data_IF_531132391484
#
_entry.id   IF_531132391484
#
_cell.length_a   1.000
_cell.length_b   1.000
_cell.length_c   1.000
_cell.angle_alpha   90.00
_cell.angle_beta   90.00
_cell.angle_gamma   90.00
#
_symmetry.space_group_name_H-M   'P 1'
#
loop_
_entity.id
_entity.type
_entity.pdbx_description
1 polymer ?
#
# COMPACT_ATOMS: atom_id res chain seq x y z
N UNK A 1 3.07 -4.99 10.15
CA UNK A 1 4.81 -5.05 9.37
C UNK A 1 4.85 -5.93 7.98
N UNK A 2 4.20 -5.95 7.21
CA UNK A 2 4.24 -6.67 6.11
C UNK A 2 5.66 -6.95 5.58
N UNK A 3 5.76 -8.05 5.42
CA UNK A 3 8.04 -8.16 5.24
C UNK A 3 8.07 -8.04 3.83
N UNK A 4 8.81 -7.13 3.76
CA UNK A 4 8.85 -6.98 2.46
C UNK A 4 10.64 -6.90 2.09
N UNK A 5 10.74 -6.89 3.38
CA UNK A 5 12.76 -7.02 3.57
C UNK A 5 13.23 -7.91 1.82
N UNK A 6 13.82 -7.18 1.13
CA UNK A 6 14.47 -7.07 -0.13
C UNK A 6 13.69 -6.50 -1.39
N UNK A 7 12.49 -6.20 -1.48
CA UNK A 7 12.44 -5.81 -2.35
C UNK A 7 12.91 -4.17 -2.75
N UNK A 8 12.78 -3.43 -3.91
CA UNK A 8 12.40 -2.28 -4.20
C UNK A 8 11.29 -1.55 -4.64
N UNK A 9 10.77 -0.45 -4.58
CA UNK A 9 10.04 0.21 -4.13
C UNK A 9 9.85 1.62 -5.44
N UNK A 10 9.51 1.14 -6.60
CA UNK A 10 9.78 2.40 -7.50
C UNK A 10 8.80 3.21 -7.13
N UNK A 11 8.76 4.73 -7.06
CA UNK A 11 7.53 5.55 -7.15
C UNK A 11 7.70 5.84 -8.87
N UNK A 12 5.64 5.38 -9.39
CA UNK A 12 5.34 5.72 -10.57
C UNK A 12 4.91 6.96 -10.99
N UNK A 13 3.63 7.24 -9.83
CA UNK A 13 2.55 7.84 -9.97
C UNK A 13 2.59 8.80 -9.08
N UNK A 14 2.39 10.06 -8.57
CA UNK A 14 2.06 11.23 -7.57
C UNK A 14 0.66 11.70 -8.27
N UNK A 15 0.01 12.10 -7.23
CA UNK A 15 -1.33 12.76 -7.34
C UNK A 15 -1.89 13.17 -5.61
N UNK A 16 -2.55 14.52 -5.78
CA UNK A 16 -3.77 14.29 -4.51
C UNK A 16 -4.71 13.99 -4.47
N UNK A 17 -4.98 12.86 -5.18
CA UNK A 17 -6.26 12.46 -5.65
C UNK A 17 -6.11 10.74 -5.37
N UNK A 18 -6.83 10.31 -4.05
CA UNK A 18 -6.08 8.87 -3.88
C UNK A 18 -6.94 7.63 -4.88
N UNK A 19 -8.27 8.64 -5.48
CA UNK A 19 -9.13 7.35 -6.74
C UNK A 19 -8.50 7.78 -7.77
N UNK A 20 -7.41 8.48 -8.39
CA UNK A 20 -7.22 7.91 -9.17
C UNK A 20 -5.71 7.44 -8.75
N UNK A 21 -4.58 7.48 -7.67
CA UNK A 21 -3.68 6.26 -7.38
C UNK A 21 -4.45 5.32 -7.47
N UNK A 22 -5.70 4.84 -6.75
CA UNK A 22 -6.28 3.53 -6.72
C UNK A 22 -6.17 3.04 -8.00
N UNK A 23 -6.75 4.01 -9.05
CA UNK A 23 -7.22 3.63 -10.42
C UNK A 23 -6.00 3.17 -11.32
N UNK A 24 -5.16 4.03 -11.23
CA UNK A 24 -3.44 3.70 -11.47
C UNK A 24 -2.96 2.40 -10.98
N UNK A 25 -2.60 2.09 -9.84
CA UNK A 25 -2.52 0.58 -9.07
C UNK A 25 -3.07 -0.24 -9.49
N UNK A 26 -4.70 -0.48 -9.96
CA UNK A 26 -5.47 -1.40 -10.87
C UNK A 26 -5.31 -1.46 -12.25
N UNK A 27 -4.68 -0.72 -13.05
CA UNK A 27 -4.33 -0.27 -14.15
C UNK A 27 -2.85 -1.54 -14.60
N UNK A 28 -2.16 -1.20 -13.54
CA UNK A 28 -1.11 -1.62 -13.03
C UNK A 28 -0.98 -3.25 -12.68
N UNK A 29 -1.86 -3.87 -11.82
CA UNK A 29 -2.33 -4.78 -11.58
C UNK A 29 -2.63 -5.80 -12.69
N UNK A 30 -3.64 -5.08 -13.54
CA UNK A 30 -4.21 -6.03 -15.24
C UNK A 30 -2.87 -6.29 -16.30
N UNK A 31 -1.85 -6.10 -16.11
CA UNK A 31 -0.83 -6.55 -16.64
C UNK A 31 -0.30 -8.32 -16.44
N UNK A 32 -0.76 -7.93 -14.81
CA UNK A 32 -0.04 -9.53 -14.18
C UNK A 32 -1.61 -10.11 -14.51
N UNK A 33 -1.42 -11.65 -13.89
CA UNK A 33 -2.37 -12.34 -13.44
C UNK A 33 -2.99 -12.07 -11.78
N UNK A 34 -4.21 -11.33 -11.57
CA UNK A 34 -4.53 -11.29 -10.23
C UNK A 34 -4.82 -12.60 -9.30
N UNK A 35 -4.77 -14.15 -10.31
CA UNK A 35 -5.89 -15.17 -9.40
C UNK A 35 -5.42 -15.27 -7.79
N UNK A 36 -4.48 -15.19 -7.56
CA UNK A 36 -3.49 -14.90 -6.02
C UNK A 36 -3.73 -13.74 -5.25
N UNK A 37 -3.85 -13.12 -5.66
CA UNK A 37 -3.81 -11.42 -5.36
C UNK A 37 -4.33 -11.16 -4.42
N UNK A 38 -3.79 -10.51 -3.25
CA UNK A 38 -4.30 -10.09 -1.97
C UNK A 38 -4.09 -8.45 -1.72
N UNK A 39 -4.80 -8.12 -0.74
CA UNK A 39 -4.78 -6.76 -0.64
C UNK A 39 -4.49 -6.92 0.79
N UNK A 40 -3.30 -5.79 1.43
CA UNK A 40 -2.91 -5.57 2.69
C UNK A 40 -3.10 -4.09 3.07
N UNK A 41 -3.46 -3.62 3.96
CA UNK A 41 -3.83 -2.36 4.85
C UNK A 41 -3.08 -2.02 5.93
N UNK A 42 -2.03 -0.75 6.24
CA UNK A 42 -1.86 -0.71 7.15
C UNK A 42 -2.13 1.29 7.24
N UNK A 43 -2.13 1.36 8.26
CA UNK A 43 -2.37 2.73 8.37
C UNK A 43 -2.11 3.41 9.56
N UNK A 44 -2.10 4.79 9.99
CA UNK A 44 -1.53 5.83 11.56
C UNK A 44 -2.62 6.22 12.16
N UNK A 45 -3.32 6.03 12.59
CA UNK A 45 -4.48 7.05 13.05
C UNK A 45 -4.49 7.76 14.23
N UNK A 46 -4.48 9.28 14.25
CA UNK A 46 -3.95 10.19 15.45
C UNK A 46 -5.18 10.82 15.98
N UNK A 47 -6.31 10.50 15.41
CA UNK A 47 -7.48 11.26 15.50
C UNK A 47 -8.84 9.62 16.11
N UNK A 48 -9.70 10.28 17.30
CA UNK A 48 -10.96 9.90 17.43
C UNK A 48 -12.13 8.93 16.39
N UNK A 49 -11.98 10.64 15.44
CA UNK A 49 -13.12 10.56 14.21
C UNK A 49 -12.63 9.26 13.13
N UNK A 50 -10.90 9.62 13.01
CA UNK A 50 -10.82 8.84 12.08
C UNK A 50 -10.43 7.61 12.25
N UNK A 51 -10.48 6.78 13.53
CA UNK A 51 -10.48 5.76 14.30
C UNK A 51 -12.04 4.92 13.75
N UNK A 52 -13.06 5.78 14.01
CA UNK A 52 -14.25 5.69 13.84
C UNK A 52 -14.77 5.11 12.09
N UNK A 53 -14.47 6.34 11.53
CA UNK A 53 -14.85 5.83 10.08
C UNK A 53 -13.95 4.56 9.41
N UNK A 54 -12.47 4.41 10.06
CA UNK A 54 -11.90 3.36 9.75
C UNK A 54 -12.25 1.90 9.63
N UNK A 55 -13.08 2.01 11.47
CA UNK A 55 -13.24 0.71 11.94
C UNK A 55 -14.26 0.35 11.03
N UNK A 56 -15.36 1.00 10.82
CA UNK A 56 -16.66 0.85 9.67
C UNK A 56 -16.20 0.60 8.44
N UNK A 57 -15.29 1.41 7.95
CA UNK A 57 -15.07 1.07 6.73
C UNK A 57 -14.41 -0.66 6.24
N UNK A 58 -13.48 -0.81 7.42
CA UNK A 58 -12.89 -1.92 7.96
C UNK A 58 -13.31 -2.64 9.08
N UNK A 59 -14.59 -3.47 8.99
CA UNK A 59 -14.37 -4.09 10.38
C UNK A 59 -13.52 -4.89 11.07
N UNK A 60 -12.89 -5.82 10.11
CA UNK A 60 -12.42 -6.88 10.52
C UNK A 60 -10.80 -6.23 10.81
N UNK A 61 -10.29 -5.35 10.17
CA UNK A 61 -8.85 -4.83 10.37
C UNK A 61 -8.17 -4.91 11.90
N UNK A 62 -7.63 -5.21 12.40
CA UNK A 62 -7.06 -5.68 13.83
C UNK A 62 -6.15 -4.12 14.27
N UNK A 63 -6.69 -3.49 15.17
CA UNK A 63 -6.67 -2.55 15.96
C UNK A 63 -5.31 -2.41 17.08
N UNK A 64 -4.71 -1.57 16.97
CA UNK A 64 -3.37 -2.18 18.34
C UNK A 64 -2.73 -0.57 18.75
N UNK A 65 -2.27 -0.25 19.74
CA UNK A 65 -1.28 0.93 20.25
C UNK A 65 -0.01 0.05 19.79
N UNK A 66 0.69 1.35 19.55
CA UNK A 66 2.11 1.30 19.92
C UNK A 66 2.61 0.86 21.08
N UNK A 67 3.14 -0.29 21.10
CA UNK A 67 3.83 -0.98 22.09
C UNK A 67 2.59 -1.88 23.06
N UNK A 68 1.65 -1.84 22.70
CA UNK A 68 0.29 -3.01 23.39
C UNK A 68 0.38 -4.31 22.55
N UNK A 69 -0.07 -5.20 23.58
CA UNK A 69 -0.66 -6.38 22.73
C UNK A 69 -1.59 -6.40 21.69
N UNK A 70 -1.84 -7.15 20.51
CA UNK A 70 -3.25 -7.07 19.95
C UNK A 70 -4.28 -7.40 20.72
N UNK A 71 -4.11 -7.96 21.93
CA UNK A 71 -5.24 -8.47 22.38
C UNK A 71 -6.45 -7.65 23.39
N UNK A 72 -5.75 -6.28 23.40
CA UNK A 72 -6.61 -4.97 23.90
C UNK A 72 -7.05 -4.20 21.97
N UNK A 73 -8.12 -4.54 21.93
CA UNK A 73 -8.72 -3.46 20.84
C UNK A 73 -8.97 -2.32 21.46
N UNK A 74 -8.05 -1.21 20.75
CA UNK A 74 -8.44 0.21 20.93
C UNK A 74 -9.80 1.03 20.98
N UNK A 75 -9.97 1.73 21.06
CA UNK A 75 -11.29 3.07 21.40
C UNK A 75 -10.91 4.16 20.74
N UNK A 76 -12.13 5.15 20.44
CA UNK A 76 -11.79 6.39 20.28
C UNK A 76 -11.32 7.12 21.71
N UNK A 77 -11.02 6.57 22.78
CA UNK A 77 -10.65 7.13 24.09
C UNK A 77 -9.57 6.89 24.41
N UNK A 78 -9.18 5.74 23.55
CA UNK A 78 -7.14 5.18 23.37
C UNK A 78 -6.70 5.86 22.94
N UNK A 79 -7.36 6.45 21.32
CA UNK A 79 -6.72 7.66 20.69
C UNK A 79 -6.59 8.76 21.50
N UNK A 80 -7.34 9.46 22.14
CA UNK A 80 -7.36 10.52 23.10
C UNK A 80 -6.38 10.59 24.12
N UNK A 81 -6.15 9.19 24.92
CA UNK A 81 -5.50 9.33 25.99
C UNK A 81 -4.05 9.23 25.76
N UNK A 82 -3.83 8.49 24.76
CA UNK A 82 -2.62 7.91 24.44
C UNK A 82 -1.57 8.45 24.01
N UNK A 83 -0.49 8.43 24.20
CA UNK A 83 1.16 9.60 23.45
C UNK A 83 1.60 8.87 22.23
N UNK A 84 0.80 7.76 21.83
CA UNK A 84 1.15 7.32 20.27
C UNK A 84 0.08 7.18 19.35
N UNK A 85 -0.07 7.10 18.11
CA UNK A 85 -1.16 6.63 17.31
C UNK A 85 -1.34 5.33 17.73
N UNK A 86 -2.64 4.96 16.86
CA UNK A 86 -3.01 3.92 16.95
C UNK A 86 -2.57 2.84 15.53
N UNK A 87 -2.05 1.94 15.05
CA UNK A 87 -2.10 0.62 13.99
C UNK A 87 -3.12 0.41 13.26
N UNK A 88 -3.66 0.44 12.55
CA UNK A 88 -4.64 -0.19 12.00
C UNK A 88 -4.03 -1.38 11.08
N UNK A 89 -4.14 -2.30 11.19
CA UNK A 89 -3.51 -3.43 9.98
C UNK A 89 -4.66 -4.55 9.98
N UNK A 90 -4.58 -4.91 7.95
CA UNK A 90 -5.59 -5.29 7.31
C UNK A 90 -4.99 -6.24 6.65
N UNK A 91 -4.75 -7.70 6.69
CA UNK A 91 -4.66 -8.51 6.06
C UNK A 91 -4.88 -9.23 5.13
N UNK A 92 -4.35 -9.75 3.73
CA UNK A 92 -4.74 -11.09 2.81
C UNK A 92 -6.25 -10.98 2.60
N UNK A 93 -6.56 -9.62 1.58
CA UNK A 93 -8.13 -9.48 1.77
C UNK A 93 -8.41 -9.87 0.20
N UNK A 94 -9.28 -10.49 0.00
CA UNK A 94 -9.46 -10.32 -1.75
C UNK A 94 -9.78 -9.34 -1.93
N UNK A 95 -9.14 -8.97 -3.37
CA UNK A 95 -9.23 -7.75 -4.36
C UNK A 95 -10.96 -7.53 -4.76
N UNK A 96 -11.20 -6.35 -4.50
CA UNK A 96 -12.44 -5.84 -4.74
C UNK A 96 -13.02 -4.50 -4.51
N UNK A 97 -13.80 -4.83 -3.48
CA UNK A 97 -14.91 -3.06 -3.59
C UNK A 97 -14.22 -2.49 -1.84
N UNK A 98 -13.38 -3.31 -1.01
CA UNK A 98 -12.87 -2.82 -0.12
C UNK A 98 -12.17 -1.46 0.29
N UNK A 99 -11.10 -1.78 -0.69
CA UNK A 99 -10.24 -0.70 -1.33
C UNK A 99 -10.76 0.23 -1.51
N UNK A 100 -11.76 0.85 -1.92
CA UNK A 100 -13.65 1.75 -2.38
C UNK A 100 -13.58 2.81 -0.39
N UNK A 101 -13.99 1.27 -0.64
CA UNK A 101 -14.15 1.86 1.44
C UNK A 101 -13.26 2.70 2.18
N UNK A 102 -12.50 1.98 1.87
CA UNK A 102 -11.19 2.72 2.64
C UNK A 102 -10.74 3.84 2.19
N UNK A 103 -10.60 3.98 0.55
CA UNK A 103 -10.50 5.23 -0.14
C UNK A 103 -11.77 6.24 0.14
N UNK A 104 -12.59 6.05 0.40
CA UNK A 104 -13.58 6.83 1.27
C UNK A 104 -13.21 7.17 2.52
N UNK A 105 -12.75 6.75 3.32
CA UNK A 105 -12.59 6.43 4.91
C UNK A 105 -10.85 7.44 5.14
N UNK A 106 -10.12 7.32 4.42
CA UNK A 106 -8.87 7.30 4.78
C UNK A 106 -8.44 8.53 4.92
N UNK A 107 -9.71 9.59 4.70
CA UNK A 107 -8.98 11.47 4.77
C UNK A 107 -8.12 11.75 5.08
N UNK A 108 -7.11 12.42 5.89
CA UNK A 108 -5.85 12.36 6.35
C UNK A 108 -4.66 11.49 6.59
N UNK A 109 -5.47 10.56 7.29
CA UNK A 109 -4.73 9.53 7.96
C UNK A 109 -3.17 9.12 7.02
N UNK A 110 -2.14 8.96 7.54
CA UNK A 110 -0.91 7.90 6.76
C UNK A 110 -1.61 6.46 6.61
N UNK A 111 -1.26 6.02 5.49
CA UNK A 111 -1.54 4.71 5.68
C UNK A 111 -0.81 4.28 3.89
N UNK A 112 -0.52 3.27 4.13
CA UNK A 112 -0.12 2.26 2.93
C UNK A 112 -0.74 1.13 2.59
N UNK A 113 -1.23 1.07 1.41
CA UNK A 113 -2.05 0.30 0.95
C UNK A 113 -1.45 -0.97 -0.19
N UNK A 114 -0.96 -1.81 -0.04
CA UNK A 114 -0.41 -2.95 -0.90
C UNK A 114 -1.38 -4.10 -1.25
N UNK A 115 -1.06 -4.44 -2.69
CA UNK A 115 -1.53 -5.56 -3.85
C UNK A 115 -0.06 -6.52 -3.92
N UNK A 116 -0.63 -7.58 -3.20
CA UNK A 116 0.45 -8.55 -3.34
C UNK A 116 0.08 -9.94 -4.07
N UNK A 117 0.80 -10.85 -4.34
CA UNK A 117 0.41 -12.12 -4.79
C UNK A 117 -0.16 -12.31 -6.13
N UNK A 118 0.33 -11.03 -6.95
CA UNK A 118 0.10 -11.19 -8.24
C UNK A 118 1.15 -11.59 -9.17
N UNK A 119 1.17 -12.64 -10.25
CA UNK A 119 2.25 -12.86 -10.68
C UNK A 119 2.38 -11.73 -12.11
N UNK A 120 3.50 -11.47 -12.18
CA UNK A 120 3.90 -10.30 -13.10
C UNK A 120 4.10 -11.24 -14.50
N UNK A 121 3.91 -10.71 -15.85
CA UNK A 121 4.31 -12.13 -17.16
C UNK A 121 5.71 -12.08 -17.53
N UNK A 122 6.28 -12.67 -17.96
CA UNK A 122 6.99 -12.99 -18.77
C UNK A 122 7.37 -11.84 -19.88
N UNK A 123 8.85 -11.30 -19.80
CA UNK A 123 9.12 -10.55 -21.02
C UNK A 123 10.36 -10.92 -21.74
N UNK A 124 10.76 -11.49 -22.66
CA UNK A 124 11.30 -11.77 -23.57
C UNK A 124 12.18 -11.13 -23.39
N UNK A 125 12.11 -9.97 -24.58
CA UNK A 125 12.63 -8.68 -24.93
C UNK A 125 13.55 -8.28 -23.45
N UNK A 126 13.67 -8.62 -22.71
CA UNK A 126 13.87 -8.24 -21.68
C UNK A 126 14.73 -9.53 -20.69
N UNK A 127 14.58 -10.53 -21.25
CA UNK A 127 14.83 -11.63 -20.98
C UNK A 127 14.24 -11.86 -18.98
N UNK A 128 13.20 -11.53 -19.05
CA UNK A 128 12.91 -11.47 -17.52
C UNK A 128 12.10 -12.68 -17.26
N UNK A 129 11.97 -13.64 -16.86
CA UNK A 129 11.40 -14.62 -16.39
C UNK A 129 9.79 -14.05 -15.62
N UNK A 130 8.52 -15.18 -15.63
CA UNK A 130 7.71 -14.88 -14.31
C UNK A 130 8.13 -14.80 -13.36
N UNK A 131 7.18 -13.28 -12.67
CA UNK A 131 7.85 -13.02 -11.42
C UNK A 131 6.84 -12.92 -10.21
N UNK A 132 6.69 -13.49 -9.03
CA UNK A 132 5.52 -13.33 -7.98
C UNK A 132 5.71 -13.28 -6.78
N UNK A 133 6.96 -13.74 -6.06
CA UNK A 133 7.60 -13.25 -4.90
C UNK A 133 7.62 -12.03 -4.45
N UNK A 134 8.54 -11.15 -5.43
CA UNK A 134 8.27 -9.80 -5.19
C UNK A 134 7.50 -8.72 -6.28
N UNK A 135 6.16 -9.15 -6.58
CA UNK A 135 5.64 -8.64 -7.40
C UNK A 135 4.22 -8.53 -6.67
N UNK A 136 4.21 -6.58 -6.24
CA UNK A 136 3.73 -5.82 -5.34
C UNK A 136 3.36 -4.78 -5.84
N UNK A 137 2.34 -4.25 -5.89
CA UNK A 137 1.89 -2.53 -6.21
C UNK A 137 1.39 -1.81 -4.80
N UNK A 138 2.18 -1.02 -4.90
CA UNK A 138 1.48 -0.44 -3.14
C UNK A 138 1.60 0.94 -3.29
N UNK A 139 0.31 1.67 -2.67
CA UNK A 139 0.31 3.22 -2.77
C UNK A 139 0.68 3.63 -1.47
N UNK A 140 1.89 4.76 -1.44
CA UNK A 140 1.53 5.70 0.17
C UNK A 140 0.69 6.75 0.33
N UNK A 141 -0.19 6.73 1.12
CA UNK A 141 -1.21 7.67 0.98
C UNK A 141 -0.70 8.52 2.62
N UNK A 142 -0.96 9.72 2.20
CA UNK A 142 -1.16 10.74 2.86
C UNK A 142 -0.01 11.22 3.72
N UNK A 143 1.49 10.68 2.91
CA UNK A 143 3.30 10.30 2.89
C UNK A 143 3.83 10.35 1.81
N UNK A 144 4.74 11.22 1.80
CA UNK A 144 5.92 11.03 0.96
C UNK A 144 6.65 9.97 -0.03
N UNK A 145 6.53 8.93 1.73
CA UNK A 145 7.51 7.65 1.64
C UNK A 145 6.52 6.86 1.85
N UNK A 146 7.36 5.16 1.76
CA UNK A 146 6.88 4.33 2.18
C UNK A 146 6.20 4.27 3.83
N UNK A 147 7.68 4.51 5.04
CA UNK A 147 7.89 4.32 5.71
C UNK A 147 6.58 5.87 6.45
N UNK A 148 6.02 6.44 6.10
CA UNK A 148 5.36 7.21 6.93
C UNK A 148 5.77 8.40 7.62
N UNK A 149 7.41 8.49 7.06
CA UNK A 149 8.47 9.29 8.39
C UNK A 149 7.98 10.76 7.57
N UNK A 150 7.33 11.16 6.38
CA UNK A 150 7.48 12.86 5.78
C UNK A 150 5.64 12.51 5.40
N UNK A 151 4.87 13.26 6.36
CA UNK A 151 3.24 13.12 5.58
C UNK A 151 3.30 14.66 4.69
N UNK A 152 2.61 14.69 4.05
CA UNK A 152 2.11 15.08 2.73
C UNK A 152 0.57 14.86 2.30
N UNK A 153 0.12 15.88 1.43
CA UNK A 153 -1.32 15.37 1.48
C UNK A 153 -1.05 14.53 -0.34
N UNK A 154 0.02 14.19 -0.80
CA UNK A 154 -0.39 13.19 -2.29
C UNK A 154 -0.06 11.99 -1.70
N UNK A 155 -0.21 11.22 -2.71
CA UNK A 155 0.07 9.58 -2.67
C UNK A 155 0.51 9.11 -4.01
N UNK A 156 1.57 8.42 -3.43
CA UNK A 156 2.61 7.77 -4.38
C UNK A 156 2.14 6.16 -4.75
N UNK A 157 2.09 5.91 -6.10
CA UNK A 157 1.86 4.24 -6.38
C UNK A 157 3.41 4.05 -7.13
N UNK A 158 3.66 3.24 -6.32
CA UNK A 158 4.52 2.50 -6.22
C UNK A 158 4.55 0.77 -6.73
N UNK A 159 5.55 0.66 -8.08
CA UNK A 159 5.98 -1.31 -8.19
C UNK A 159 6.71 -1.23 -7.23
N UNK A 160 6.76 -2.61 -7.05
CA UNK A 160 7.85 -3.25 -6.16
C UNK A 160 8.78 -4.35 -7.35
N UNK A 161 9.73 -4.48 -7.24
CA UNK A 161 10.97 -5.40 -8.06
C UNK A 161 11.66 -5.84 -7.00
N UNK A 162 12.33 -7.10 -7.12
CA UNK A 162 13.42 -7.30 -6.75
C UNK A 162 15.07 -6.24 -6.88
N UNK A 163 15.16 -6.26 -5.22
CA UNK A 163 16.28 -5.61 -5.51
C UNK A 163 17.65 -5.53 -6.23
N UNK A 164 17.64 -4.85 -6.87
CA UNK A 164 19.08 -4.73 -8.26
C UNK A 164 18.38 -4.83 -9.60
N UNK A 165 17.05 -5.71 -9.78
CA UNK A 165 16.48 -5.39 -11.08
C UNK A 165 15.24 -4.57 -11.02
N UNK A 166 15.81 -3.54 -11.91
CA UNK A 166 15.24 -2.33 -11.98
C UNK A 166 13.91 -2.07 -13.53
N UNK A 167 14.25 -3.09 -14.61
CA UNK A 167 14.17 -3.24 -15.65
C UNK A 167 12.40 -3.71 -15.70
N UNK A 168 11.59 -4.55 -14.81
CA UNK A 168 10.73 -4.60 -14.61
C UNK A 168 9.88 -3.57 -14.52
N UNK A 169 10.12 -2.82 -13.37
CA UNK A 169 9.37 -1.88 -12.73
C UNK A 169 9.75 -0.82 -13.65
N UNK A 170 10.31 -0.35 -14.59
CA UNK A 170 10.52 0.33 -15.74
C UNK A 170 9.27 -0.38 -16.65
N UNK A 171 9.73 -1.55 -17.12
CA UNK A 171 8.39 -2.11 -18.16
C UNK A 171 7.13 -2.21 -18.18
N UNK A 172 6.87 -2.01 -16.86
CA UNK A 172 5.02 -2.21 -16.02
C UNK A 172 4.86 -0.86 -16.33
N UNK A 173 5.97 0.35 -15.29
CA UNK A 173 5.32 1.74 -16.08
C UNK A 173 5.08 1.58 -17.17
N UNK A 174 6.17 1.62 -18.58
CA UNK A 174 5.81 2.05 -19.38
C UNK A 174 4.17 1.49 -20.48
N UNK A 175 3.66 0.05 -20.10
CA UNK A 175 2.54 -0.73 -20.40
C UNK A 175 1.39 0.52 -20.05
N UNK A 176 1.26 1.25 -19.66
CA UNK A 176 0.38 1.87 -18.28
C UNK A 176 0.54 3.20 -18.81
N UNK A 177 1.35 3.89 -19.89
CA UNK A 177 2.38 5.08 -19.90
C UNK A 177 2.66 5.95 -19.17
N UNK A 178 3.28 5.21 -17.82
CA UNK A 178 3.82 5.71 -16.93
C UNK A 178 5.54 5.53 -16.84
N UNK A 179 6.03 6.23 -16.19
CA UNK A 179 7.71 6.04 -16.08
C UNK A 179 8.09 6.54 -14.43
N UNK A 180 8.95 5.65 -14.10
CA UNK A 180 9.78 5.99 -12.62
C UNK A 180 10.34 7.15 -12.38
N UNK A 181 9.37 8.14 -11.24
CA UNK A 181 9.09 9.34 -10.93
C UNK A 181 10.34 9.83 -9.86
N UNK A 182 11.52 8.88 -9.67
CA UNK A 182 12.12 8.88 -8.51
C UNK A 182 13.29 7.98 -8.39
N UNK A 183 14.39 8.18 -7.35
CA UNK A 183 14.71 6.42 -7.12
C UNK A 183 14.30 5.67 -6.31
N UNK A 184 14.05 4.56 -5.88
CA UNK A 184 13.40 3.61 -5.22
C UNK A 184 13.85 3.60 -4.08
N UNK A 185 12.69 3.31 -3.10
CA UNK A 185 13.03 3.24 -1.88
C UNK A 185 13.07 1.75 -1.31
N UNK A 186 13.66 1.29 -0.04
CA UNK A 186 14.23 0.25 0.83
C UNK A 186 13.27 -0.25 1.05
N UNK A 187 11.68 -1.11 0.67
CA UNK A 187 10.60 -1.84 1.17
C UNK A 187 11.57 -2.69 2.58
N UNK A 188 11.68 -2.38 3.76
CA UNK A 188 12.13 -3.01 5.11
C UNK A 188 11.28 -4.47 5.43
#
# INVERSE_FOLDING_TARGET
MLSMGNSQAHPVFRTTDLVAAVKTARRLLAIGDPTDAEVSLEATVSEASELEMLSAAMPTATAFGCGQSPAIQPSASSVVAGPFPIFLEWTSQPLGRLEDRFVAAAGKCPATLVWSGVRWPEVPALRLSAEEEYAHVSISINSRQIHWDEPAPDHTVHIHDRKGVHLRAQWLADQVGLYPIGPPYLAL
#
